data_IF_148575147232
#
_entry.id   IF_148575147232
#
_cell.length_a   1.000
_cell.length_b   1.000
_cell.length_c   1.000
_cell.angle_alpha   90.00
_cell.angle_beta   90.00
_cell.angle_gamma   90.00
#
_symmetry.space_group_name_H-M   'P 1'
#
loop_
_entity.id
_entity.type
_entity.pdbx_description
1 polymer ?
#
# COMPACT_ATOMS: atom_id res chain seq x y z
N UNK A 1 3.52 -7.36 -19.53
CA UNK A 1 2.80 -5.77 -19.26
C UNK A 1 2.27 -5.53 -17.82
N UNK A 2 1.94 -6.33 -16.84
CA UNK A 2 1.38 -6.42 -15.56
C UNK A 2 2.74 -6.26 -14.25
N UNK A 3 3.45 -6.80 -15.05
CA UNK A 3 5.12 -7.28 -14.28
C UNK A 3 5.76 -5.77 -14.48
N UNK A 4 6.05 -5.26 -15.28
CA UNK A 4 6.61 -3.75 -15.55
C UNK A 4 6.18 -2.70 -14.27
N UNK A 5 4.43 -2.97 -14.97
CA UNK A 5 3.48 -2.00 -13.84
C UNK A 5 3.86 -1.70 -12.32
N UNK A 6 4.00 -3.06 -11.84
CA UNK A 6 3.97 -3.31 -10.79
C UNK A 6 5.69 -3.22 -10.12
N UNK A 7 6.72 -3.38 -10.92
CA UNK A 7 8.42 -3.00 -10.84
C UNK A 7 8.37 -1.51 -10.60
N UNK A 8 7.29 -0.31 -11.36
CA UNK A 8 7.74 0.97 -11.36
C UNK A 8 6.36 1.21 -10.29
N UNK A 9 5.60 0.35 -9.87
CA UNK A 9 4.98 0.82 -8.31
C UNK A 9 5.56 0.80 -7.21
N UNK A 10 7.17 -0.41 -7.50
CA UNK A 10 7.83 -1.18 -6.52
C UNK A 10 8.51 0.64 -6.26
N UNK A 11 9.21 1.10 -7.43
CA UNK A 11 10.22 2.07 -7.34
C UNK A 11 9.82 3.25 -6.73
N UNK A 12 7.98 3.42 -7.22
CA UNK A 12 7.80 4.95 -6.49
C UNK A 12 7.39 4.28 -5.32
N UNK A 13 7.26 3.46 -4.58
CA UNK A 13 6.97 2.83 -3.42
C UNK A 13 7.79 3.38 -2.46
N UNK A 14 8.77 3.06 -3.09
CA UNK A 14 10.36 3.13 -2.22
C UNK A 14 11.08 4.71 -2.27
N UNK A 15 10.85 5.43 -3.17
CA UNK A 15 10.90 6.78 -3.01
C UNK A 15 9.99 7.28 -2.14
N UNK A 16 8.49 7.09 -1.92
CA UNK A 16 7.86 7.29 -1.33
C UNK A 16 8.17 7.10 0.15
N UNK A 17 8.78 6.19 0.56
CA UNK A 17 9.03 5.66 2.16
C UNK A 17 10.51 6.65 2.46
N UNK A 18 11.72 7.51 1.59
CA UNK A 18 12.67 8.22 1.70
C UNK A 18 11.81 9.18 1.97
N UNK A 19 10.93 9.83 1.27
CA UNK A 19 10.46 11.25 1.05
C UNK A 19 9.51 11.36 2.14
N UNK A 20 8.75 10.56 2.78
CA UNK A 20 7.80 10.24 3.26
C UNK A 20 8.55 10.18 5.01
N UNK A 21 9.61 9.66 5.25
CA UNK A 21 10.42 9.90 6.61
C UNK A 21 11.17 11.44 6.59
N UNK A 22 11.65 11.81 5.41
CA UNK A 22 12.27 13.09 5.25
C UNK A 22 11.17 14.15 6.13
N UNK A 23 9.78 14.20 5.26
CA UNK A 23 8.87 14.94 5.45
C UNK A 23 8.14 14.94 7.08
N UNK A 24 7.90 14.15 7.51
CA UNK A 24 7.42 13.44 8.53
C UNK A 24 8.43 14.02 10.02
N UNK A 25 9.65 13.98 10.24
CA UNK A 25 10.59 13.95 11.05
C UNK A 25 9.66 15.27 11.96
N UNK A 26 9.13 16.36 11.43
CA UNK A 26 8.70 17.61 12.43
C UNK A 26 7.26 18.00 12.67
N UNK A 27 6.59 17.15 12.12
CA UNK A 27 5.46 17.40 11.40
C UNK A 27 4.43 16.26 12.28
N UNK A 28 3.58 16.77 12.70
CA UNK A 28 2.60 15.43 13.32
C UNK A 28 1.95 14.47 12.46
N UNK A 29 2.51 13.06 12.43
CA UNK A 29 2.03 12.11 12.02
C UNK A 29 0.59 12.20 11.17
N UNK A 30 0.04 12.45 11.76
CA UNK A 30 -1.64 12.41 10.70
C UNK A 30 -1.87 13.73 10.16
N UNK A 31 -1.06 14.82 10.53
CA UNK A 31 -1.11 16.31 9.13
C UNK A 31 -0.26 16.07 8.41
N UNK A 32 0.85 14.89 8.56
CA UNK A 32 1.52 15.11 7.12
C UNK A 32 0.58 13.87 6.08
N UNK A 33 -0.01 12.28 6.72
CA UNK A 33 -0.91 11.56 6.06
C UNK A 33 -1.80 12.52 5.38
N UNK A 34 -2.42 13.32 5.65
CA UNK A 34 -3.35 14.09 5.39
C UNK A 34 -2.99 14.87 4.19
N UNK A 35 -1.80 15.64 4.31
CA UNK A 35 -1.36 16.41 3.24
C UNK A 35 -0.96 15.50 2.32
N UNK A 36 -0.41 14.14 2.33
CA UNK A 36 0.03 13.33 1.19
C UNK A 36 -1.36 12.85 0.66
N UNK A 37 -2.64 12.62 1.05
CA UNK A 37 -3.69 11.95 0.98
C UNK A 37 -3.88 13.02 0.07
N UNK A 38 -4.71 14.58 0.28
CA UNK A 38 -4.86 15.41 -0.34
C UNK A 38 -4.50 15.43 -1.98
N UNK A 39 -2.84 15.37 -1.79
CA UNK A 39 -1.73 15.50 -2.95
C UNK A 39 -2.00 13.98 -3.81
N UNK A 40 -2.44 13.25 -3.26
CA UNK A 40 -2.97 11.61 -4.22
C UNK A 40 -4.47 11.86 -4.80
N UNK A 41 -4.96 12.92 -4.00
CA UNK A 41 -6.58 12.37 -4.50
C UNK A 41 -6.60 13.68 -5.52
N UNK A 42 -6.01 14.52 -5.65
CA UNK A 42 -5.55 15.34 -6.76
C UNK A 42 -5.10 15.07 -7.99
N UNK A 43 -4.17 13.95 -8.19
CA UNK A 43 -3.70 13.59 -9.10
C UNK A 43 -4.35 12.13 -9.41
N UNK A 44 -5.33 11.56 -8.66
CA UNK A 44 -6.30 10.38 -9.08
C UNK A 44 -6.99 11.07 -9.85
N UNK A 45 -7.89 12.47 -8.87
CA UNK A 45 -8.62 12.71 -10.32
C UNK A 45 -8.62 13.54 -10.92
N UNK A 46 -7.61 14.12 -10.93
CA UNK A 46 -6.55 14.48 -12.77
C UNK A 46 -6.94 13.54 -13.48
N UNK A 47 -6.23 12.10 -13.20
CA UNK A 47 -6.74 11.27 -14.20
C UNK A 47 -7.52 10.90 -14.69
N UNK A 48 -8.84 11.06 -13.71
CA UNK A 48 -9.68 10.33 -14.22
C UNK A 48 -10.50 11.42 -15.16
N UNK A 49 -10.18 12.59 -15.31
CA UNK A 49 -10.47 13.92 -15.73
C UNK A 49 -9.69 14.24 -16.95
N UNK A 50 -8.64 13.99 -17.21
CA UNK A 50 -7.78 13.51 -18.09
C UNK A 50 -8.57 12.74 -19.61
N UNK A 51 -8.40 10.86 -18.40
CA UNK A 51 -9.10 10.08 -19.46
C UNK A 51 -10.52 10.22 -19.45
N UNK A 52 -10.93 10.69 -19.13
CA UNK A 52 -12.65 11.52 -19.28
C UNK A 52 -13.25 9.98 -18.93
N UNK A 53 -12.54 9.24 -17.60
CA UNK A 53 -13.37 8.23 -17.01
C UNK A 53 -14.37 8.39 -16.09
N UNK A 54 -14.92 10.05 -16.01
CA UNK A 54 -15.74 10.24 -14.80
C UNK A 54 -17.21 10.31 -15.59
N UNK A 55 -16.85 9.28 -16.94
CA UNK A 55 -18.68 9.08 -17.22
C UNK A 55 -19.02 7.76 -16.88
N UNK A 56 -17.91 6.87 -16.14
CA UNK A 56 -18.27 5.54 -15.58
C UNK A 56 -18.88 5.19 -14.22
N UNK A 57 -18.82 6.50 -13.52
CA UNK A 57 -19.00 6.55 -11.93
C UNK A 57 -20.91 5.61 -12.13
N UNK A 58 -21.33 6.21 -12.79
CA UNK A 58 -23.07 5.76 -12.87
C UNK A 58 -22.98 4.43 -13.23
N UNK A 59 -22.36 3.85 -13.57
CA UNK A 59 -22.27 2.05 -13.54
C UNK A 59 -21.42 1.30 -12.81
N UNK A 60 -20.76 2.29 -11.66
CA UNK A 60 -20.59 1.55 -10.94
C UNK A 60 -21.55 0.82 -9.95
N UNK A 61 -21.39 -0.38 -9.60
CA UNK A 61 -22.58 -1.03 -8.83
C UNK A 61 -22.12 -0.82 -7.22
N UNK A 62 -23.38 -0.95 -6.45
CA UNK A 62 -23.46 -0.92 -5.39
C UNK A 62 -22.63 -1.89 -5.05
N UNK A 63 -22.15 -3.11 -5.14
CA UNK A 63 -20.94 -3.83 -4.47
C UNK A 63 -19.86 -3.46 -4.80
N UNK A 64 -19.21 -2.91 -5.44
CA UNK A 64 -17.76 -2.26 -6.19
C UNK A 64 -18.18 -0.89 -4.87
N UNK A 65 -18.96 -0.12 -4.92
CA UNK A 65 -18.87 0.80 -4.35
C UNK A 65 -18.50 0.58 -2.71
N UNK A 66 -18.85 0.17 -2.26
CA UNK A 66 -18.84 -0.76 -1.01
C UNK A 66 -17.80 -1.34 -0.70
N UNK A 67 -16.79 -1.96 -1.34
CA UNK A 67 -15.65 -3.13 -1.46
C UNK A 67 -14.52 -1.39 -1.44
N UNK A 68 -15.05 -0.73 -2.45
CA UNK A 68 -13.68 0.25 -2.66
C UNK A 68 -13.58 1.40 -1.68
N UNK A 69 -15.00 1.39 -1.05
CA UNK A 69 -14.67 2.66 0.15
C UNK A 69 -14.43 1.94 1.45
N UNK A 70 -14.37 0.24 1.64
CA UNK A 70 -13.66 -0.57 2.82
C UNK A 70 -12.21 -0.48 2.15
N UNK A 71 -11.79 -0.42 0.86
CA UNK A 71 -10.81 -0.40 0.67
C UNK A 71 -9.96 0.62 1.24
N UNK A 72 -10.65 1.81 0.88
CA UNK A 72 -10.06 3.14 1.53
C UNK A 72 -9.63 3.34 2.52
N UNK A 73 -10.95 2.93 3.22
CA UNK A 73 -10.89 2.40 4.83
C UNK A 73 -9.32 2.09 5.47
N UNK A 74 -9.38 0.76 4.78
CA UNK A 74 -8.36 0.47 5.16
C UNK A 74 -6.76 0.79 4.82
N UNK A 75 -6.77 1.59 3.41
CA UNK A 75 -5.40 1.91 2.85
C UNK A 75 -5.52 3.32 4.18
N UNK A 76 -6.28 4.29 4.26
CA UNK A 76 -6.15 5.28 5.50
C UNK A 76 -5.30 4.52 6.72
N UNK A 77 -6.68 3.49 7.08
CA UNK A 77 -5.65 3.25 8.51
C UNK A 77 -4.42 2.35 8.65
N UNK A 78 -3.94 2.23 7.52
CA UNK A 78 -2.21 1.16 7.19
C UNK A 78 -1.65 2.90 7.37
N UNK A 79 -1.59 3.85 6.56
CA UNK A 79 -1.36 4.65 6.42
C UNK A 79 -0.73 5.59 7.38
N UNK A 80 -1.88 6.09 8.44
CA UNK A 80 -1.37 6.38 9.52
C UNK A 80 -0.64 5.79 10.79
N UNK A 81 -0.96 4.41 10.66
CA UNK A 81 0.01 3.45 11.37
C UNK A 81 1.30 3.40 10.98
N UNK A 82 1.63 3.76 9.32
CA UNK A 82 3.07 3.38 8.91
C UNK A 82 3.67 5.07 9.07
N UNK A 83 2.81 5.85 8.51
CA UNK A 83 3.15 7.65 8.93
C UNK A 83 4.15 7.06 10.24
N UNK A 84 3.51 6.93 11.34
CA UNK A 84 3.29 6.59 12.74
C UNK A 84 4.90 6.32 13.53
N UNK A 85 4.62 5.08 12.31
CA UNK A 85 6.06 3.94 12.60
C UNK A 85 6.97 4.90 11.73
N UNK A 86 7.48 5.16 10.86
CA UNK A 86 8.73 6.19 10.22
C UNK A 86 8.42 7.06 11.15
N UNK A 87 7.83 7.60 11.90
CA UNK A 87 8.11 8.81 12.89
C UNK A 87 9.20 8.25 13.71
N UNK A 88 8.48 7.02 14.62
CA UNK A 88 9.39 6.75 15.73
C UNK A 88 10.18 5.74 15.51
N UNK A 89 10.34 4.82 14.29
CA UNK A 89 11.68 3.80 14.26
C UNK A 89 12.60 4.27 12.85
N UNK A 90 13.76 3.78 12.51
CA UNK A 90 14.08 3.41 10.86
C UNK A 90 13.25 3.23 9.96
N UNK A 91 13.56 3.99 8.76
CA UNK A 91 13.04 3.16 7.58
C UNK A 91 13.43 1.57 7.05
N UNK A 92 14.70 1.25 7.69
CA UNK A 92 15.58 0.19 7.16
C UNK A 92 14.88 -1.29 7.96
N UNK A 93 13.80 -0.72 9.33
CA UNK A 93 13.45 -1.72 9.95
C UNK A 93 11.40 -1.62 10.04
N UNK A 94 11.18 -0.42 9.56
CA UNK A 94 9.72 -0.47 8.78
C UNK A 94 9.37 -0.54 7.89
N UNK A 95 10.02 -0.19 6.77
CA UNK A 95 9.53 -0.75 5.46
C UNK A 95 9.77 -2.43 5.43
N UNK A 96 10.52 -3.59 5.82
CA UNK A 96 10.61 -4.86 5.58
C UNK A 96 9.23 -5.45 6.60
N UNK A 97 8.99 -4.66 7.57
CA UNK A 97 8.36 -5.28 8.46
C UNK A 97 6.52 -4.33 7.48
N UNK A 98 6.19 -3.65 6.89
CA UNK A 98 5.24 -3.39 6.21
C UNK A 98 5.20 -4.22 4.90
N UNK A 99 5.94 -5.10 4.72
CA UNK A 99 6.11 -6.02 3.77
C UNK A 99 5.81 -7.18 4.37
N UNK A 100 5.65 -7.22 5.22
CA UNK A 100 5.05 -8.70 5.85
C UNK A 100 3.43 -8.59 5.33
N UNK A 101 2.56 -7.19 4.85
CA UNK A 101 1.68 -7.26 4.58
C UNK A 101 1.23 -8.47 3.03
N UNK A 102 2.51 -8.81 2.26
CA UNK A 102 2.61 -9.20 0.75
C UNK A 102 2.04 -10.72 1.50
N UNK A 103 2.71 -11.47 2.66
CA UNK A 103 2.51 -12.81 3.26
C UNK A 103 0.79 -12.67 3.67
N UNK A 104 0.64 -11.64 4.72
CA UNK A 104 -0.87 -11.78 4.89
C UNK A 104 -1.40 -11.68 3.84
N UNK A 105 -1.85 -11.41 2.64
CA UNK A 105 -2.12 -11.03 1.30
C UNK A 105 -2.41 -12.19 1.02
N UNK A 106 -1.26 -13.11 0.73
CA UNK A 106 -1.23 -14.40 -0.21
C UNK A 106 -2.34 -15.41 0.64
N UNK A 107 -2.16 -15.38 1.98
CA UNK A 107 -3.01 -16.05 2.98
C UNK A 107 -4.67 -15.97 2.74
N UNK A 108 -4.72 -14.34 2.89
CA UNK A 108 -6.30 -14.21 2.36
C UNK A 108 -6.42 -14.28 0.80
N UNK A 109 -5.58 -13.97 -0.09
CA UNK A 109 -6.36 -14.79 -1.46
C UNK A 109 -6.82 -16.14 -1.72
N UNK A 110 -5.89 -17.39 -0.79
CA UNK A 110 -6.14 -18.18 -0.26
C UNK A 110 -7.64 -18.68 -0.14
N UNK A 111 -7.67 -17.88 1.30
CA UNK A 111 -8.79 -18.63 2.12
C UNK A 111 -10.29 -17.17 1.51
N UNK A 112 -10.22 -16.58 0.98
CA UNK A 112 -11.25 -15.57 0.67
C UNK A 112 -11.54 -15.12 -1.17
N UNK A 113 -10.38 -15.61 -1.74
CA UNK A 113 -10.47 -15.25 -3.35
C UNK A 113 -10.70 -17.15 -3.63
N UNK A 114 -9.79 -18.08 -2.73
CA UNK A 114 -9.58 -19.72 -3.31
C UNK A 114 -8.44 -19.74 -4.42
N UNK A 115 -7.59 -18.86 -4.38
CA UNK A 115 -6.38 -18.70 -5.33
C UNK A 115 -5.53 -19.70 -4.98
N UNK A 116 -5.18 -20.76 -5.61
CA UNK A 116 -4.28 -21.67 -5.42
C UNK A 116 -2.73 -21.66 -5.28
N UNK A 117 -2.57 -22.09 -3.88
CA UNK A 117 -0.98 -21.74 -3.54
C UNK A 117 -0.31 -22.77 -3.89
N UNK A 118 0.80 -22.00 -4.78
CA UNK A 118 2.08 -22.64 -5.20
C UNK A 118 2.85 -22.98 -4.53
N UNK A 119 3.81 -23.95 -4.37
CA UNK A 119 4.76 -24.40 -3.22
C UNK A 119 6.13 -23.37 -3.25
N UNK A 120 5.84 -22.61 -4.61
CA UNK A 120 6.85 -21.61 -4.59
C UNK A 120 5.93 -20.57 -3.61
N UNK A 121 4.79 -20.12 -4.38
CA UNK A 121 4.07 -19.10 -3.24
C UNK A 121 4.47 -19.14 -1.96
N UNK A 122 4.77 -20.24 -1.25
CA UNK A 122 4.95 -20.55 -0.01
C UNK A 122 6.14 -20.20 0.55
N UNK A 123 6.80 -20.97 -0.52
CA UNK A 123 8.35 -21.06 -0.16
C UNK A 123 8.55 -19.13 0.01
N UNK A 124 8.34 -18.65 -1.22
CA UNK A 124 8.90 -16.67 -0.83
C UNK A 124 7.84 -16.28 0.23
N UNK A 125 6.79 -16.35 0.52
CA UNK A 125 6.05 -16.44 2.04
C UNK A 125 7.00 -16.23 3.26
N UNK A 126 7.81 -17.60 3.23
CA UNK A 126 8.86 -17.86 4.30
C UNK A 126 10.02 -17.44 3.86
N UNK A 127 10.43 -16.84 3.06
CA UNK A 127 11.81 -15.97 2.55
C UNK A 127 11.33 -14.73 2.62
N UNK A 128 10.28 -14.18 2.14
CA UNK A 128 10.14 -12.52 3.07
C UNK A 128 9.72 -12.32 4.39
N UNK A 129 8.97 -13.38 5.14
CA UNK A 129 8.92 -13.38 6.91
C UNK A 129 10.00 -13.49 7.48
N UNK A 130 11.05 -14.24 7.11
CA UNK A 130 12.79 -14.24 7.70
C UNK A 130 13.60 -13.59 7.14
N UNK A 131 13.75 -13.03 5.74
CA UNK A 131 14.29 -11.63 6.16
C UNK A 131 13.81 -10.42 6.73
N UNK A 132 12.71 -10.11 6.55
CA UNK A 132 12.07 -9.29 7.32
C UNK A 132 12.57 -9.33 9.09
N UNK A 133 12.52 -10.51 9.20
CA UNK A 133 12.92 -10.85 10.75
C UNK A 133 14.23 -10.42 11.17
N UNK A 134 15.52 -11.30 9.93
CA UNK A 134 16.81 -10.75 10.16
C UNK A 134 17.01 -9.27 9.90
N UNK A 135 15.72 -8.34 9.02
CA UNK A 135 16.42 -7.26 8.96
C UNK A 135 16.11 -6.11 10.54
N UNK A 136 15.30 -6.92 11.73
CA UNK A 136 14.85 -6.36 12.61
C UNK A 136 15.74 -6.19 13.58
N UNK A 137 16.29 -7.53 13.47
CA UNK A 137 17.03 -7.86 15.16
C UNK A 137 18.60 -7.39 14.77
#
# INVERSE_FOLDING_TARGET
MWFILALGSSLFAAATSILAKVGVSNVNSNLATAIRTSVVLVMAWGMVLLTNAQHGIDQISRRSWLFLILSGLATGASWLCYYKALQMGDVSKVVPIDKLSVVITIILAAVLLHEQLTLRSILGCFLIAGGTLLMIL
#
